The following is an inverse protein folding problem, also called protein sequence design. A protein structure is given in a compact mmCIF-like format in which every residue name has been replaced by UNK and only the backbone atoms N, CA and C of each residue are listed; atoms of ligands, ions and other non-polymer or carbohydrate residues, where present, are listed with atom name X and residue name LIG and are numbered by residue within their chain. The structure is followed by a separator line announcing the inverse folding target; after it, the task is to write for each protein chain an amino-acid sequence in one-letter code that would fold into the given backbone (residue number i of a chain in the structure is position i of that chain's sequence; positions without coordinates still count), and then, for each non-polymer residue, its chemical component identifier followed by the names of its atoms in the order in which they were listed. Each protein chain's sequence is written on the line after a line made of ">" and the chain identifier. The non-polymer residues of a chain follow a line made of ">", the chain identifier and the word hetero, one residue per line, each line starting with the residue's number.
data_IF_591584936548
#
_entry.id   IF_591584936548
#
_cell.length_a   1.000
_cell.length_b   1.000
_cell.length_c   1.000
_cell.angle_alpha   90.00
_cell.angle_beta   90.00
_cell.angle_gamma   90.00
#
_symmetry.space_group_name_H-M   'P 1'
#
loop_
_entity.id
_entity.type
_entity.pdbx_description
1 polymer ?
#
# COMPACT_ATOMS: atom_id res chain seq x y z
N UNK A 1 -18.73 6.98 7.69
CA UNK A 1 -17.39 6.57 8.64
C UNK A 1 -16.89 5.77 7.61
N UNK A 2 -15.54 6.23 7.85
CA UNK A 2 -14.36 6.28 6.64
C UNK A 2 -13.65 4.75 7.30
N UNK A 3 -13.09 3.72 6.63
CA UNK A 3 -12.96 2.76 6.98
C UNK A 3 -11.29 2.31 6.28
N UNK A 4 -10.51 2.20 7.15
CA UNK A 4 -9.22 1.64 6.72
C UNK A 4 -8.71 0.20 6.93
N UNK A 5 -8.63 -0.38 6.22
CA UNK A 5 -7.98 -1.57 5.83
C UNK A 5 -6.02 -2.13 5.84
N UNK A 6 -6.16 -2.82 6.45
CA UNK A 6 -4.89 -3.21 6.68
C UNK A 6 -4.47 -4.40 6.59
N UNK A 7 -3.45 -4.89 5.34
CA UNK A 7 -3.14 -6.56 5.19
C UNK A 7 -1.95 -6.51 5.43
N UNK A 8 -1.50 -7.04 6.81
CA UNK A 8 -0.46 -7.64 7.64
C UNK A 8 -0.05 -9.06 7.39
N UNK A 9 1.08 -9.19 7.60
CA UNK A 9 1.85 -10.51 8.14
C UNK A 9 3.25 -10.63 7.67
N UNK A 10 3.68 -11.75 7.86
CA UNK A 10 5.31 -12.23 7.37
C UNK A 10 5.52 -12.52 5.78
N UNK A 11 6.68 -12.18 5.03
CA UNK A 11 6.72 -12.48 3.96
C UNK A 11 6.29 -13.93 3.35
N UNK A 12 5.88 -14.09 1.95
CA UNK A 12 5.25 -15.22 1.88
C UNK A 12 3.84 -15.80 2.64
N UNK A 13 3.18 -14.68 3.23
CA UNK A 13 1.95 -14.99 3.97
C UNK A 13 0.59 -14.81 3.28
N UNK A 14 0.75 -14.48 1.91
CA UNK A 14 -0.42 -14.35 0.98
C UNK A 14 -1.05 -13.27 1.10
N UNK A 15 -0.71 -11.96 1.52
CA UNK A 15 -1.17 -10.53 1.52
C UNK A 15 -1.40 -10.16 0.71
N UNK A 16 -0.92 -9.94 -0.66
CA UNK A 16 -1.27 -9.68 -2.21
C UNK A 16 -2.40 -11.03 -2.64
N UNK A 17 -2.31 -12.11 -2.34
CA UNK A 17 -3.26 -12.93 -3.10
C UNK A 17 -4.59 -12.65 -2.05
N UNK A 18 -4.79 -12.66 -0.79
CA UNK A 18 -6.05 -12.32 -0.30
C UNK A 18 -6.71 -10.72 -0.96
N UNK A 19 -5.96 -9.72 -0.74
CA UNK A 19 -5.96 -8.91 -1.52
C UNK A 19 -6.63 -8.81 -2.99
N UNK A 20 -5.84 -9.39 -3.88
CA UNK A 20 -6.14 -9.73 -5.23
C UNK A 20 -8.09 -10.60 -5.11
N UNK A 21 -7.51 -11.58 -4.34
CA UNK A 21 -8.83 -13.26 -4.42
C UNK A 21 -10.08 -12.40 -3.70
N UNK A 22 -10.22 -11.61 -2.70
CA UNK A 22 -11.15 -11.76 -2.26
C UNK A 22 -11.57 -10.14 -1.89
N UNK A 23 -10.72 -8.79 -1.93
CA UNK A 23 -10.86 -7.73 -1.48
C UNK A 23 -10.82 -6.77 -2.65
N UNK A 24 -10.13 -7.09 -3.41
CA UNK A 24 -10.34 -6.33 -4.79
C UNK A 24 -11.38 -6.08 -5.50
N UNK A 25 -11.95 -7.02 -6.27
CA UNK A 25 -13.28 -6.85 -6.68
C UNK A 25 -14.11 -6.37 -6.13
N UNK A 26 -14.53 -6.70 -4.40
CA UNK A 26 -15.95 -5.88 -3.89
C UNK A 26 -15.19 -4.48 -3.58
N UNK A 27 -13.86 -3.95 -3.55
CA UNK A 27 -13.88 -2.36 -2.70
C UNK A 27 -12.80 -2.06 -4.14
N UNK A 28 -12.99 -2.02 -5.44
CA UNK A 28 -12.23 -1.41 -6.78
C UNK A 28 -11.84 0.08 -6.32
N UNK A 29 -13.09 1.10 -6.06
CA UNK A 29 -13.16 2.06 -5.61
C UNK A 29 -12.28 2.71 -4.60
N UNK A 30 -11.97 1.71 -3.62
CA UNK A 30 -11.08 2.63 -2.46
C UNK A 30 -9.84 2.63 -2.98
N UNK A 31 -8.97 3.52 -2.32
CA UNK A 31 -7.42 3.78 -2.36
C UNK A 31 -6.66 2.30 -2.16
N UNK A 32 -6.31 2.04 -2.53
CA UNK A 32 -4.83 1.25 -2.61
C UNK A 32 -3.43 1.81 -2.11
N UNK A 33 -3.03 2.30 -1.01
CA UNK A 33 -1.62 2.29 -0.73
C UNK A 33 -1.11 0.99 -0.22
N UNK A 34 0.71 0.79 -1.24
CA UNK A 34 1.64 0.52 -1.02
C UNK A 34 2.48 0.72 -1.64
N UNK A 35 3.67 0.82 -0.53
CA UNK A 35 5.26 1.57 -0.45
C UNK A 35 6.27 0.62 -1.25
N UNK A 36 5.75 -0.97 -1.45
CA UNK A 36 6.65 -1.50 -2.55
C UNK A 36 6.43 -0.93 -3.95
N UNK A 37 5.20 -1.13 -4.06
CA UNK A 37 4.85 -0.74 -5.39
C UNK A 37 4.81 0.77 -5.70
N UNK A 38 5.06 1.81 -4.94
CA UNK A 38 5.33 3.20 -4.87
C UNK A 38 7.39 3.18 -5.05
N UNK A 39 7.64 2.02 -4.66
CA UNK A 39 9.32 2.37 -4.57
C UNK A 39 9.68 1.71 -5.88
N UNK A 40 8.63 0.30 -6.53
CA UNK A 40 9.27 -0.41 -7.98
C UNK A 40 9.02 0.55 -9.14
N UNK A 41 8.08 1.71 -9.17
CA UNK A 41 7.45 2.33 -9.73
C UNK A 41 8.59 3.53 -10.17
N UNK A 42 9.44 4.01 -8.96
CA UNK A 42 10.17 5.08 -9.03
C UNK A 42 11.63 4.84 -9.07
N UNK A 43 12.23 3.34 -8.90
CA UNK A 43 13.39 2.94 -8.98
C UNK A 43 13.51 1.54 -8.01
N UNK A 44 14.88 1.73 -7.96
CA UNK A 44 15.00 0.37 -6.99
C UNK A 44 14.68 0.49 -5.75
N UNK A 45 15.03 -0.76 -5.20
CA UNK A 45 14.33 -1.02 -3.77
C UNK A 45 15.93 -0.84 -2.69
N UNK A 46 16.61 -0.93 -3.46
CA UNK A 46 17.84 -0.97 -2.88
C UNK A 46 18.20 0.48 -2.36
N UNK A 47 17.46 1.66 -2.77
CA UNK A 47 17.68 2.68 -3.28
C UNK A 47 17.10 3.50 -1.84
N UNK A 48 17.76 3.94 -0.62
CA UNK A 48 17.10 4.10 0.66
C UNK A 48 16.51 5.46 0.76
N UNK A 49 16.93 6.10 -0.62
CA UNK A 49 16.38 7.75 -0.23
C UNK A 49 14.63 7.74 -0.80
N UNK A 50 14.84 6.82 -1.86
CA UNK A 50 13.66 6.23 -2.61
C UNK A 50 12.71 5.83 -1.77
N UNK A 51 13.29 4.56 -0.82
CA UNK A 51 12.17 4.04 0.29
C UNK A 51 11.94 5.14 1.20
N UNK A 52 12.57 5.92 1.55
CA UNK A 52 11.83 7.25 2.73
C UNK A 52 11.03 8.07 2.03
N UNK A 53 11.03 8.56 0.87
CA UNK A 53 10.24 9.04 -0.01
C UNK A 53 8.83 8.58 -0.04
N UNK A 54 9.12 7.57 -0.39
CA UNK A 54 7.61 6.44 -0.20
C UNK A 54 6.84 6.69 0.81
N UNK A 55 7.65 6.37 2.09
CA UNK A 55 6.82 6.14 3.17
C UNK A 55 6.66 7.55 3.38
N UNK A 56 7.05 8.33 3.40
CA UNK A 56 6.21 9.68 3.56
C UNK A 56 4.89 10.55 2.99
N UNK A 57 5.15 10.13 1.61
CA UNK A 57 3.90 9.81 0.25
C UNK A 57 2.75 8.96 1.12
N UNK A 58 3.15 7.73 1.26
CA UNK A 58 2.21 6.97 1.71
C UNK A 58 1.50 7.63 3.01
N UNK A 59 2.22 7.99 3.87
CA UNK A 59 1.82 8.92 4.98
C UNK A 59 0.47 9.77 4.88
N UNK A 60 0.61 10.80 4.38
CA UNK A 60 0.44 11.78 3.53
C UNK A 60 -1.12 11.49 2.62
N UNK A 61 -0.80 10.32 2.12
CA UNK A 61 -2.27 9.82 1.18
C UNK A 61 -3.08 9.24 2.14
N UNK A 62 -2.55 8.46 3.36
CA UNK A 62 -3.30 8.21 4.21
C UNK A 62 -4.04 8.73 4.95
N UNK A 63 -3.39 10.08 5.53
CA UNK A 63 -3.85 11.56 6.13
C UNK A 63 -5.09 12.11 4.98
N UNK A 64 -5.00 12.26 3.55
CA UNK A 64 -5.75 12.57 2.71
C UNK A 64 -6.76 12.20 2.67
N UNK A 65 -6.95 10.56 2.86
CA UNK A 65 -7.96 9.72 2.41
C UNK A 65 -8.68 9.57 3.79
N UNK A 66 -8.30 9.39 5.00
CA UNK A 66 -8.71 9.25 6.38
C UNK A 66 -9.44 10.90 6.89
N UNK A 67 -8.32 11.56 7.15
CA UNK A 67 -8.53 12.56 8.07
C UNK A 67 -9.50 13.59 6.95
#
# INVERSE_FOLDING_TARGET
>A
MKNYTIFAGVNGAGKTSIYKSIYYNENIDEKRINTDEMVARMGSWQDNNIQIKCAREAVKLIKKYIL
#
